data_IF_695213087369
#
_entry.id   IF_695213087369
#
_cell.length_a   1.000
_cell.length_b   1.000
_cell.length_c   1.000
_cell.angle_alpha   90.00
_cell.angle_beta   90.00
_cell.angle_gamma   90.00
#
_symmetry.space_group_name_H-M   'P 1'
#
loop_
_entity.id
_entity.type
_entity.pdbx_description
1 polymer ?
#
# COMPACT_ATOMS: atom_id res chain seq x y z
N UNK A 1 -7.96 -11.02 -27.21
CA UNK A 1 -8.96 -11.68 -26.94
C UNK A 1 -9.10 -11.18 -25.08
N UNK A 2 -10.23 -10.87 -24.76
CA UNK A 2 -10.31 -10.79 -23.40
C UNK A 2 -9.54 -11.71 -22.65
N UNK A 3 -8.88 -11.12 -21.47
CA UNK A 3 -8.23 -11.98 -20.80
C UNK A 3 -9.16 -12.70 -19.79
N UNK A 4 -9.20 -13.86 -19.20
CA UNK A 4 -9.66 -14.73 -18.79
C UNK A 4 -9.59 -14.18 -16.75
N UNK A 5 -10.88 -13.81 -16.46
CA UNK A 5 -11.12 -14.07 -15.41
C UNK A 5 -10.78 -15.75 -14.32
N UNK A 6 -9.64 -15.73 -13.76
CA UNK A 6 -9.98 -16.93 -12.98
C UNK A 6 -10.98 -17.26 -11.56
N UNK A 7 -11.22 -18.16 -11.12
CA UNK A 7 -12.03 -17.95 -9.71
C UNK A 7 -11.25 -19.24 -9.18
N UNK A 8 -10.15 -19.03 -7.79
CA UNK A 8 -9.70 -19.75 -7.28
C UNK A 8 -10.31 -20.21 -6.38
N UNK A 9 -10.55 -21.38 -5.48
CA UNK A 9 -11.03 -21.84 -4.12
C UNK A 9 -10.13 -22.45 -3.70
N UNK A 10 -9.35 -21.97 -1.98
CA UNK A 10 -8.13 -22.71 -1.37
C UNK A 10 -6.81 -22.32 -2.37
N UNK A 11 -6.49 -21.55 -2.97
CA UNK A 11 -5.28 -21.42 -3.88
C UNK A 11 -5.47 -22.43 -5.04
N UNK A 12 -6.44 -23.26 -5.20
CA UNK A 12 -6.32 -23.86 -6.85
C UNK A 12 -7.81 -23.33 -8.01
N UNK A 13 -7.38 -23.49 -9.05
CA UNK A 13 -7.87 -22.75 -10.00
C UNK A 13 -8.98 -23.74 -9.84
N UNK A 14 -10.45 -22.98 -9.85
CA UNK A 14 -12.07 -23.30 -9.70
C UNK A 14 -12.44 -23.00 -10.88
N UNK A 15 -12.49 -21.99 -11.84
CA UNK A 15 -13.03 -21.96 -12.90
C UNK A 15 -12.55 -20.93 -13.91
N UNK A 16 -12.36 -20.49 -15.66
CA UNK A 16 -11.93 -19.03 -16.13
C UNK A 16 -13.26 -18.25 -16.59
N UNK A 17 -13.30 -17.36 -16.86
CA UNK A 17 -14.86 -16.90 -17.18
C UNK A 17 -13.94 -15.68 -18.13
N UNK A 18 -14.12 -15.29 -19.32
CA UNK A 18 -14.14 -14.12 -19.93
C UNK A 18 -14.43 -12.70 -19.41
N UNK A 19 -15.63 -12.91 -18.44
CA UNK A 19 -15.82 -11.38 -17.96
C UNK A 19 -16.33 -11.83 -16.20
N UNK A 20 -16.61 -10.49 -15.56
CA UNK A 20 -16.76 -10.82 -14.47
C UNK A 20 -18.42 -11.02 -14.03
N UNK A 21 -18.72 -10.85 -15.14
CA UNK A 21 -20.34 -11.35 -15.05
C UNK A 21 -20.63 -12.63 -15.23
N UNK A 22 -19.62 -13.47 -16.00
CA UNK A 22 -19.87 -15.02 -16.23
C UNK A 22 -19.11 -15.26 -15.16
N UNK A 23 -17.89 -15.17 -14.47
CA UNK A 23 -17.37 -15.75 -13.14
C UNK A 23 -18.42 -15.57 -12.03
N UNK A 24 -18.95 -14.73 -11.94
CA UNK A 24 -20.17 -14.39 -11.24
C UNK A 24 -21.34 -15.07 -10.84
N UNK A 25 -21.45 -15.55 -12.16
CA UNK A 25 -23.00 -15.88 -12.59
C UNK A 25 -22.32 -17.51 -12.10
N UNK A 26 -21.04 -18.19 -12.47
CA UNK A 26 -20.82 -19.54 -12.33
C UNK A 26 -20.36 -19.84 -10.68
N UNK A 27 -20.02 -18.60 -10.09
CA UNK A 27 -20.27 -19.06 -8.83
C UNK A 27 -21.15 -19.28 -7.92
N UNK A 28 -22.12 -18.63 -8.35
CA UNK A 28 -23.43 -18.02 -7.88
C UNK A 28 -23.98 -19.70 -7.94
N UNK A 29 -23.86 -19.74 -9.33
CA UNK A 29 -24.55 -21.51 -9.28
C UNK A 29 -23.81 -22.45 -8.63
N UNK A 30 -22.79 -22.68 -8.61
CA UNK A 30 -22.11 -23.18 -7.93
C UNK A 30 -22.33 -23.36 -6.18
N UNK A 31 -22.21 -22.33 -6.19
CA UNK A 31 -22.57 -21.89 -4.38
C UNK A 31 -24.26 -22.52 -4.06
N UNK A 32 -24.80 -22.27 -5.13
CA UNK A 32 -26.29 -22.47 -5.31
C UNK A 32 -26.87 -20.38 -4.18
N UNK A 33 -26.48 -19.86 -4.14
CA UNK A 33 -26.67 -18.56 -3.53
C UNK A 33 -27.09 -17.28 -5.03
N UNK A 34 -27.67 -16.61 -4.65
CA UNK A 34 -28.27 -15.47 -5.69
C UNK A 34 -27.15 -14.60 -6.01
N UNK A 35 -26.87 -14.39 -6.98
CA UNK A 35 -25.42 -13.51 -7.62
C UNK A 35 -25.19 -12.37 -7.20
N UNK A 36 -26.47 -11.93 -6.54
CA UNK A 36 -26.18 -10.73 -5.89
C UNK A 36 -25.62 -10.65 -4.42
N UNK A 37 -25.12 -11.88 -3.73
CA UNK A 37 -24.35 -11.98 -3.06
C UNK A 37 -22.84 -11.82 -3.19
N UNK A 38 -22.24 -12.23 -4.23
CA UNK A 38 -21.41 -11.52 -4.82
C UNK A 38 -20.60 -10.61 -5.31
N UNK A 39 -21.84 -9.14 -5.16
CA UNK A 39 -21.25 -8.37 -4.91
C UNK A 39 -20.28 -7.47 -4.40
N UNK A 40 -20.17 -7.82 -3.11
CA UNK A 40 -19.47 -7.44 -1.89
C UNK A 40 -17.98 -8.43 -2.57
N UNK A 41 -17.98 -9.27 -2.93
CA UNK A 41 -15.97 -9.84 -3.22
C UNK A 41 -15.55 -9.30 -4.64
N UNK A 42 -17.00 -8.69 -5.48
CA UNK A 42 -16.65 -8.19 -6.86
C UNK A 42 -16.96 -6.78 -6.86
N UNK A 43 -16.82 -6.60 -5.71
CA UNK A 43 -16.92 -4.68 -5.46
C UNK A 43 -16.36 -3.82 -6.43
N UNK A 44 -18.16 -3.49 -6.84
CA UNK A 44 -17.98 -2.92 -7.70
C UNK A 44 -17.45 -2.70 -9.50
N UNK A 45 -17.23 -3.66 -9.30
CA UNK A 45 -16.08 -4.31 -10.57
C UNK A 45 -14.81 -4.02 -10.72
N UNK A 46 -14.55 -3.60 -9.57
CA UNK A 46 -13.02 -3.43 -9.41
C UNK A 46 -12.51 -4.45 -8.28
N UNK A 47 -11.18 -4.94 -8.24
CA UNK A 47 -10.81 -5.84 -7.22
C UNK A 47 -11.04 -7.72 -7.44
N UNK A 48 -9.71 -7.96 -7.49
CA UNK A 48 -9.54 -9.22 -7.98
C UNK A 48 -8.35 -9.65 -6.67
N UNK A 49 -8.92 -10.79 -6.41
CA UNK A 49 -8.26 -11.89 -5.40
C UNK A 49 -8.20 -11.09 -3.40
N UNK A 50 -9.87 -10.78 -3.67
CA UNK A 50 -10.70 -10.29 -2.17
C UNK A 50 -11.01 -12.29 -1.84
N UNK A 51 -11.17 -12.35 -1.15
CA UNK A 51 -11.57 -14.09 -0.46
C UNK A 51 -13.13 -13.51 -0.04
N UNK A 52 -13.37 -14.60 -0.58
CA UNK A 52 -15.33 -14.59 -0.49
C UNK A 52 -15.25 -15.81 0.10
N UNK A 53 -16.07 -16.08 1.23
CA UNK A 53 -16.14 -17.00 2.53
C UNK A 53 -17.09 -17.41 2.52
N UNK A 54 -17.08 -18.91 1.99
CA UNK A 54 -18.37 -19.37 2.20
C UNK A 54 -17.94 -21.23 3.32
N UNK A 55 -18.49 -21.44 4.53
CA UNK A 55 -18.20 -22.17 5.10
C UNK A 55 -16.48 -22.17 5.49
N UNK A 56 -15.91 -23.20 5.39
CA UNK A 56 -14.22 -23.47 5.45
C UNK A 56 -13.89 -23.51 4.08
N UNK A 57 -14.40 -22.63 2.90
CA UNK A 57 -13.51 -22.56 1.74
C UNK A 57 -13.60 -20.67 1.37
N UNK A 58 -12.22 -20.46 1.18
CA UNK A 58 -12.23 -19.23 0.56
C UNK A 58 -12.24 -19.50 -1.38
N UNK A 59 -12.71 -18.59 -1.60
CA UNK A 59 -12.91 -18.12 -2.89
C UNK A 59 -12.34 -16.48 -3.29
N UNK A 60 -11.57 -16.69 -4.28
CA UNK A 60 -10.92 -15.21 -5.03
C UNK A 60 -11.28 -15.21 -6.56
N UNK A 61 -11.61 -13.98 -7.03
CA UNK A 61 -12.01 -13.64 -8.64
C UNK A 61 -10.54 -13.28 -8.78
N UNK A 62 -9.40 -13.72 -9.79
CA UNK A 62 -8.31 -13.36 -9.88
C UNK A 62 -8.32 -12.84 -11.70
N UNK A 63 -7.10 -11.78 -12.05
CA UNK A 63 -7.34 -11.31 -13.78
C UNK A 63 -5.45 -10.31 -13.27
N UNK A 64 -5.32 -10.38 -15.06
CA UNK A 64 -4.17 -9.51 -15.32
C UNK A 64 -4.19 -8.44 -14.47
N UNK A 65 -3.50 -7.89 -14.05
CA UNK A 65 -3.18 -6.75 -13.54
C UNK A 65 -3.67 -5.22 -14.48
N UNK A 66 -3.50 -5.36 -15.67
CA UNK A 66 -3.53 -4.32 -16.74
C UNK A 66 -5.00 -4.57 -17.02
N UNK A 67 -5.56 -5.33 -16.77
CA UNK A 67 -7.51 -5.56 -17.07
C UNK A 67 -8.02 -4.95 -15.77
N UNK A 68 -8.05 -5.61 -14.46
CA UNK A 68 -8.53 -4.48 -13.33
C UNK A 68 -7.81 -2.92 -13.55
N UNK A 69 -6.97 -2.51 -14.10
CA UNK A 69 -6.10 -1.22 -14.10
C UNK A 69 -7.46 -0.71 -15.44
N UNK A 70 -6.96 -1.19 -16.48
CA UNK A 70 -8.01 -0.20 -17.65
C UNK A 70 -9.69 -0.37 -17.61
N UNK A 71 -10.15 -1.60 -16.55
CA UNK A 71 -11.52 -1.26 -16.09
C UNK A 71 -11.77 -0.41 -15.39
N UNK A 72 -10.84 -0.24 -14.31
CA UNK A 72 -10.47 1.00 -13.25
C UNK A 72 -11.04 2.53 -13.83
N UNK A 73 -10.18 2.45 -14.90
CA UNK A 73 -10.14 3.80 -15.69
C UNK A 73 -11.48 4.20 -16.01
N UNK A 74 -11.94 3.11 -16.91
CA UNK A 74 -13.54 3.03 -17.91
C UNK A 74 -14.37 3.53 -16.60
N UNK A 75 -14.18 2.91 -15.41
CA UNK A 75 -15.75 3.47 -14.71
C UNK A 75 -15.71 4.82 -14.15
N UNK A 76 -14.12 5.11 -13.81
CA UNK A 76 -13.74 6.52 -13.20
C UNK A 76 -13.83 7.64 -14.05
N UNK A 77 -14.26 7.78 -15.69
CA UNK A 77 -14.07 8.44 -16.49
C UNK A 77 -15.30 8.30 -17.15
N UNK A 78 -16.30 7.00 -16.56
CA UNK A 78 -17.50 7.24 -17.10
C UNK A 78 -18.41 7.39 -15.98
N UNK A 79 -17.65 8.34 -14.41
CA UNK A 79 -18.35 8.63 -13.73
C UNK A 79 -19.50 7.61 -13.42
N UNK A 80 -19.25 6.03 -13.85
CA UNK A 80 -20.18 5.25 -13.44
C UNK A 80 -20.78 5.20 -11.65
N UNK A 81 -22.00 4.65 -11.57
CA UNK A 81 -22.10 4.08 -10.01
C UNK A 81 -21.02 3.27 -9.47
N UNK A 82 -20.37 2.46 -9.76
CA UNK A 82 -19.43 1.86 -9.22
C UNK A 82 -18.10 1.85 -9.34
N UNK A 83 -17.36 3.50 -10.25
CA UNK A 83 -16.30 4.29 -9.63
C UNK A 83 -16.19 4.15 -8.30
N UNK A 84 -14.73 4.12 -8.37
CA UNK A 84 -13.98 4.17 -7.23
C UNK A 84 -14.68 5.25 -6.10
N UNK A 85 -15.10 5.26 -5.05
CA UNK A 85 -15.14 6.01 -3.94
C UNK A 85 -14.32 7.08 -3.38
N UNK A 86 -13.83 8.17 -3.29
CA UNK A 86 -12.55 9.02 -2.88
C UNK A 86 -13.30 9.57 -1.54
N UNK A 87 -12.42 9.79 -0.31
CA UNK A 87 -13.16 10.39 0.70
C UNK A 87 -12.15 10.76 1.64
N UNK A 88 -11.97 11.32 2.29
CA UNK A 88 -11.75 12.65 3.38
C UNK A 88 -11.50 12.16 4.57
N UNK A 89 -10.78 11.51 5.31
CA UNK A 89 -10.99 11.19 6.66
C UNK A 89 -9.58 11.61 7.71
N UNK A 90 -10.73 11.73 8.43
CA UNK A 90 -9.63 12.53 9.47
C UNK A 90 -9.13 11.66 10.73
N UNK A 91 -7.81 11.72 10.74
CA UNK A 91 -6.79 11.39 11.68
C UNK A 91 -6.31 12.50 12.85
N UNK A 92 -6.10 11.49 13.94
CA UNK A 92 -5.47 12.43 15.16
C UNK A 92 -4.52 11.72 15.49
N UNK A 93 -3.21 12.50 15.91
CA UNK A 93 -2.15 11.94 15.72
C UNK A 93 -1.49 11.72 17.19
N UNK A 94 -2.62 12.64 18.31
CA UNK A 94 -2.85 12.10 19.75
C UNK A 94 -3.86 10.70 20.19
N UNK A 95 -4.34 10.50 18.91
CA UNK A 95 -4.70 9.07 19.54
C UNK A 95 -4.39 8.05 18.76
N UNK A 96 -3.81 8.41 17.74
CA UNK A 96 -2.83 7.11 16.87
C UNK A 96 -1.93 7.70 16.12
N UNK A 97 -1.00 7.46 15.96
CA UNK A 97 0.69 7.66 15.73
C UNK A 97 0.63 6.98 14.01
N UNK A 98 -0.25 7.52 12.76
CA UNK A 98 -0.14 6.95 11.66
C UNK A 98 1.30 6.96 10.64
N UNK A 99 2.40 7.73 11.69
CA UNK A 99 3.38 8.05 10.54
C UNK A 99 4.30 6.68 11.04
N UNK A 100 4.65 6.66 12.50
CA UNK A 100 4.95 5.07 12.86
C UNK A 100 3.94 3.93 12.61
N UNK A 101 3.35 3.93 12.37
CA UNK A 101 2.04 3.04 12.19
C UNK A 101 2.49 1.80 10.41
N UNK A 102 2.79 3.63 9.63
CA UNK A 102 3.17 3.12 7.90
C UNK A 102 4.23 2.96 7.70
N UNK A 103 5.08 3.28 8.80
CA UNK A 103 6.68 2.91 8.59
C UNK A 103 7.07 1.65 9.42
N UNK A 104 5.74 1.02 10.15
CA UNK A 104 5.85 -0.22 10.72
C UNK A 104 5.29 -1.65 9.79
N UNK A 105 4.72 -1.05 8.95
CA UNK A 105 3.44 -1.80 8.69
C UNK A 105 3.33 -1.43 7.23
N UNK A 106 3.25 -2.39 5.71
CA UNK A 106 2.65 -2.56 4.97
C UNK A 106 1.09 -2.18 4.73
N UNK A 107 0.65 -2.52 5.65
CA UNK A 107 -0.85 -2.39 5.38
C UNK A 107 -1.70 -2.37 7.38
N UNK A 108 -2.32 -1.47 7.78
CA UNK A 108 -2.76 -1.14 8.90
C UNK A 108 -4.27 -1.66 9.22
N UNK A 109 -4.56 -1.81 10.20
CA UNK A 109 -6.07 -1.44 10.57
C UNK A 109 -6.15 -0.53 11.02
N UNK A 110 -7.35 -0.08 10.13
CA UNK A 110 -7.92 1.43 10.39
C UNK A 110 -9.57 1.37 10.62
N UNK A 111 -9.76 2.07 11.75
CA UNK A 111 -11.40 2.49 12.37
C UNK A 111 -11.97 2.23 10.93
N UNK A 112 -12.70 1.42 11.27
CA UNK A 112 -13.98 1.52 9.78
C UNK A 112 -15.21 2.88 10.11
N UNK A 113 -14.99 3.80 10.36
CA UNK A 113 -16.36 4.51 9.97
C UNK A 113 -17.36 4.97 9.32
N UNK A 114 -17.24 4.35 7.87
CA UNK A 114 -17.96 4.01 6.93
C UNK A 114 -18.10 2.46 6.45
N UNK A 115 -19.03 2.01 5.26
CA UNK A 115 -18.87 0.97 5.01
C UNK A 115 -17.76 1.36 3.63
N UNK A 116 -16.50 1.27 4.18
CA UNK A 116 -15.26 1.05 2.95
C UNK A 116 -15.16 0.15 1.99
N UNK A 117 -15.07 0.18 0.62
CA UNK A 117 -15.17 -1.15 -0.09
C UNK A 117 -13.72 -1.62 -0.37
N UNK A 118 -13.40 -2.25 -0.92
CA UNK A 118 -12.10 -2.85 -1.60
C UNK A 118 -12.36 -1.59 -2.66
N UNK A 119 -10.31 -0.78 -2.70
CA UNK A 119 -10.12 -0.49 -3.82
C UNK A 119 -10.85 1.27 -3.41
N UNK A 120 -11.27 1.46 -2.83
CA UNK A 120 -11.63 2.96 -2.17
C UNK A 120 -10.50 3.89 -1.58
N UNK A 121 -10.02 4.82 -1.94
CA UNK A 121 -9.00 5.82 -1.82
C UNK A 121 -9.40 6.60 -0.63
N UNK A 122 -8.18 6.57 0.51
CA UNK A 122 -8.95 7.71 1.69
C UNK A 122 -7.86 8.54 1.58
N UNK A 123 -7.97 9.78 1.94
CA UNK A 123 -7.01 11.15 1.88
C UNK A 123 -7.50 11.20 3.82
N UNK A 124 -5.81 10.86 4.53
CA UNK A 124 -6.16 11.06 5.45
C UNK A 124 -5.40 12.60 6.06
N UNK A 125 -6.88 13.28 6.37
CA UNK A 125 -6.75 14.49 6.92
C UNK A 125 -6.16 14.55 8.36
N UNK A 126 -4.69 14.76 8.43
CA UNK A 126 -4.03 14.87 9.93
C UNK A 126 -4.34 16.02 10.92
N UNK A 127 -5.00 15.76 12.28
CA UNK A 127 -5.52 17.03 12.93
C UNK A 127 -4.39 17.19 13.52
N UNK A 128 -5.13 18.16 14.59
CA UNK A 128 -4.36 19.17 15.73
C UNK A 128 -3.18 19.89 15.18
N UNK A 129 -1.94 19.82 15.21
CA UNK A 129 -1.33 21.09 14.70
C UNK A 129 -0.86 20.63 13.13
N UNK A 130 -1.01 19.85 12.77
CA UNK A 130 -0.56 19.48 11.32
C UNK A 130 -1.63 20.05 10.52
N UNK A 131 -3.00 19.82 10.74
CA UNK A 131 -4.15 20.48 9.74
C UNK A 131 -3.89 20.33 8.88
N UNK A 132 -3.34 19.13 7.99
CA UNK A 132 -3.47 19.73 6.17
C UNK A 132 -3.57 17.53 5.78
N UNK A 133 -4.07 17.22 4.74
CA UNK A 133 -4.01 16.17 4.38
C UNK A 133 -2.53 15.43 3.71
N UNK A 134 -2.20 14.23 4.71
CA UNK A 134 -0.64 13.84 4.20
C UNK A 134 -0.66 12.77 3.27
N UNK A 135 -1.89 11.58 3.67
CA UNK A 135 -1.14 10.40 3.23
C UNK A 135 -2.69 10.67 2.59
N UNK A 136 -2.38 9.60 1.38
CA UNK A 136 -3.20 8.51 0.46
C UNK A 136 -2.99 7.43 0.38
N UNK A 137 -4.50 6.39 1.06
CA UNK A 137 -4.41 4.92 1.24
C UNK A 137 -5.38 4.19 0.66
N UNK A 138 -5.02 3.10 -0.56
CA UNK A 138 -6.16 2.61 -1.07
C UNK A 138 -6.83 1.43 0.24
N UNK A 139 -7.99 1.19 0.49
CA UNK A 139 -8.27 -0.05 0.97
C UNK A 139 -8.22 -1.21 0.52
N UNK A 140 -7.87 -2.08 1.08
CA UNK A 140 -7.53 -3.35 0.79
C UNK A 140 -8.30 -4.69 1.10
N UNK A 141 -9.16 -4.21 2.21
CA UNK A 141 -9.95 -5.11 2.82
C UNK A 141 -11.08 -4.08 3.75
N UNK A 142 -12.38 -4.00 2.93
CA UNK A 142 -13.05 -3.45 3.77
C UNK A 142 -13.98 -3.74 4.77
N UNK A 143 -13.70 -4.48 5.65
CA UNK A 143 -14.44 -5.49 6.60
C UNK A 143 -13.40 -6.14 6.84
N UNK A 144 -12.59 -5.97 7.87
CA UNK A 144 -11.97 -7.32 8.29
C UNK A 144 -12.41 -8.12 8.96
N UNK A 145 -12.32 -9.50 8.90
CA UNK A 145 -13.25 -10.45 9.15
C UNK A 145 -12.78 -11.42 10.23
N UNK A 146 -11.22 -11.47 10.02
CA UNK A 146 -10.31 -12.33 11.13
C UNK A 146 -9.98 -12.04 12.19
N UNK A 147 -10.20 -12.63 13.30
CA UNK A 147 -9.53 -12.56 14.98
C UNK A 147 -8.05 -11.54 14.99
N UNK A 148 -7.69 -11.43 13.76
CA UNK A 148 -6.58 -10.56 14.21
C UNK A 148 -6.42 -9.49 13.94
N UNK A 149 -7.07 -8.95 15.17
CA UNK A 149 -6.88 -7.51 15.81
C UNK A 149 -5.54 -7.74 16.90
N UNK A 150 -4.68 -7.72 16.20
CA UNK A 150 -3.24 -6.69 16.28
C UNK A 150 -3.80 -5.86 16.22
N UNK A 151 -4.51 -5.01 17.80
CA UNK A 151 -4.68 -3.33 17.68
C UNK A 151 -3.32 -2.73 17.90
N UNK A 152 -2.25 -2.87 17.54
CA UNK A 152 -1.47 -2.20 17.14
C UNK A 152 -0.59 -1.17 18.67
N UNK A 153 -1.01 -2.06 19.66
CA UNK A 153 -1.20 -1.13 20.94
C UNK A 153 0.27 -0.19 20.65
N UNK A 154 1.08 -0.37 20.28
CA UNK A 154 2.09 0.53 20.19
C UNK A 154 2.22 1.78 19.81
N UNK A 155 1.18 1.94 19.08
CA UNK A 155 1.00 3.16 18.08
C UNK A 155 -0.41 4.00 18.59
N UNK A 156 -0.98 3.37 19.95
CA UNK A 156 -2.01 4.24 20.51
C UNK A 156 -1.44 5.21 21.13
N UNK A 157 -1.45 6.30 20.89
CA UNK A 157 -1.27 7.20 22.13
C UNK A 157 -2.34 8.25 23.05
N UNK A 158 -3.39 7.27 22.78
CA UNK A 158 -4.50 7.72 23.89
C UNK A 158 -5.19 6.03 24.36
N UNK A 159 -4.24 5.43 25.61
CA UNK A 159 -5.10 4.38 26.22
C UNK A 159 -6.96 4.20 26.12
N UNK A 160 -7.42 5.34 26.94
CA UNK A 160 -9.19 5.39 26.63
C UNK A 160 -9.43 4.91 25.49
N UNK A 161 -9.06 5.52 24.09
CA UNK A 161 -9.18 5.07 22.86
C UNK A 161 -8.37 3.74 21.96
N UNK A 162 -7.62 3.14 22.94
CA UNK A 162 -7.35 2.59 22.38
C UNK A 162 -8.52 0.69 23.04
N UNK A 163 -8.38 1.14 24.63
CA UNK A 163 -9.45 0.24 25.09
C UNK A 163 -10.99 0.19 24.55
N UNK A 164 -11.55 1.59 23.72
CA UNK A 164 -12.70 1.48 22.99
C UNK A 164 -12.90 1.14 22.08
N UNK A 165 -10.89 0.85 21.12
CA UNK A 165 -11.12 0.19 19.50
C UNK A 165 -11.44 -1.35 19.72
N UNK A 166 -11.38 -2.00 20.93
CA UNK A 166 -11.16 -3.76 20.75
C UNK A 166 -12.73 -3.68 20.39
N UNK A 167 -13.20 -3.08 20.43
CA UNK A 167 -15.06 -3.26 19.89
C UNK A 167 -15.18 -2.34 18.32
N UNK A 168 -14.36 -1.39 17.83
CA UNK A 168 -14.60 -1.57 16.54
C UNK A 168 -14.62 -2.41 15.35
N UNK A 169 -15.38 -2.57 14.28
CA UNK A 169 -15.05 -2.97 12.82
C UNK A 169 -13.50 -1.92 12.15
N UNK A 170 -13.30 -2.90 11.46
CA UNK A 170 -11.91 -2.55 11.01
C UNK A 170 -12.08 -2.75 9.68
N UNK A 171 -11.26 -1.81 8.48
CA UNK A 171 -10.63 -2.15 7.19
C UNK A 171 -9.51 -1.95 7.29
N UNK A 172 -8.83 -2.86 6.06
CA UNK A 172 -7.48 -2.77 6.07
C UNK A 172 -7.12 -2.00 5.14
N UNK A 173 -6.00 -0.84 5.70
CA UNK A 173 -5.45 -0.23 4.66
C UNK A 173 -4.22 -0.20 4.26
N UNK A 174 -3.58 0.51 3.12
CA UNK A 174 -2.14 0.62 2.16
C UNK A 174 -1.93 1.93 1.97
N UNK A 175 -0.35 2.05 2.42
CA UNK A 175 -0.19 3.61 2.34
C UNK A 175 -0.14 3.80 0.40
N UNK A 176 -0.29 4.37 -0.12
CA UNK A 176 -0.14 4.79 -1.78
C UNK A 176 0.70 5.64 -1.97
N UNK A 177 0.59 6.74 -1.30
CA UNK A 177 1.32 7.82 -1.48
C UNK A 177 1.05 8.94 0.06
N UNK A 178 1.92 9.66 0.13
CA UNK A 178 2.51 10.70 1.03
C UNK A 178 2.98 12.48 0.80
N UNK A 179 2.46 12.84 0.96
CA UNK A 179 2.90 14.45 1.17
C UNK A 179 3.11 15.22 2.23
N UNK A 180 3.83 16.00 2.54
CA UNK A 180 3.83 17.13 3.33
C UNK A 180 4.14 18.62 3.02
N UNK A 181 2.75 18.95 2.26
CA UNK A 181 2.86 20.37 1.33
C UNK A 181 1.51 21.00 2.04
N UNK A 182 2.03 22.68 2.09
CA UNK A 182 0.65 23.55 2.66
C UNK A 182 -0.37 23.99 1.61
N UNK A 183 -0.44 23.43 0.76
CA UNK A 183 -1.40 23.74 -0.40
C UNK A 183 -2.35 22.39 -0.15
N UNK A 184 -2.13 21.82 0.71
CA UNK A 184 -3.22 20.76 1.29
C UNK A 184 -3.57 20.97 2.91
N UNK A 185 -3.36 21.98 3.48
CA UNK A 185 -3.98 22.65 4.42
C UNK A 185 -4.83 23.00 4.41
N UNK A 186 -5.44 23.01 5.83
CA UNK A 186 -7.36 23.21 5.88
C UNK A 186 -7.91 24.42 5.24
N UNK A 187 -6.99 25.47 5.13
CA UNK A 187 -7.12 26.73 4.93
C UNK A 187 -6.99 26.68 3.25
N UNK A 188 -6.59 26.12 2.56
CA UNK A 188 -6.66 25.84 1.10
C UNK A 188 -7.73 24.80 0.45
N UNK A 189 -8.15 23.66 1.20
CA UNK A 189 -9.18 22.83 1.05
C UNK A 189 -10.33 23.64 1.22
N UNK A 190 -10.49 25.02 1.90
CA UNK A 190 -11.58 25.72 2.47
C UNK A 190 -11.61 26.39 1.17
N UNK A 191 -10.64 27.56 0.34
CA UNK A 191 -10.94 27.98 -1.13
C UNK A 191 -11.02 27.10 -1.71
N UNK A 192 -10.77 25.71 -2.14
CA UNK A 192 -11.26 24.88 -2.80
C UNK A 192 -12.23 23.96 -2.85
N UNK A 193 -13.40 24.67 -1.65
CA UNK A 193 -14.55 23.68 -1.74
C UNK A 193 -14.83 23.05 -0.56
N UNK A 194 -14.25 23.06 0.45
CA UNK A 194 -14.48 22.33 1.59
C UNK A 194 -15.15 22.94 2.58
N UNK A 195 -16.11 22.49 2.43
CA UNK A 195 -17.74 23.02 3.53
C UNK A 195 -17.52 22.51 5.05
N UNK A 196 -17.51 23.72 5.96
CA UNK A 196 -17.21 23.22 7.58
C UNK A 196 -16.31 22.66 7.91
N UNK A 197 -16.64 21.75 9.02
CA UNK A 197 -15.35 21.37 9.89
C UNK A 197 -15.30 19.34 9.61
N UNK A 198 -13.98 19.03 9.60
CA UNK A 198 -13.67 17.65 9.34
C UNK A 198 -14.14 17.14 10.63
N UNK A 199 -15.16 16.58 11.06
CA UNK A 199 -15.76 15.95 12.07
C UNK A 199 -14.98 14.74 12.29
N UNK A 200 -15.50 14.33 11.04
CA UNK A 200 -15.63 12.74 10.35
C UNK A 200 -15.23 12.46 9.06
N UNK A 201 -15.44 10.97 8.45
CA UNK A 201 -15.12 10.56 7.06
C UNK A 201 -16.59 11.15 5.78
N UNK A 202 -16.12 11.75 4.90
CA UNK A 202 -17.10 12.49 4.11
C UNK A 202 -16.32 12.02 2.85
N UNK A 203 -17.40 11.63 1.77
CA UNK A 203 -16.89 11.40 0.48
C UNK A 203 -16.83 12.60 -0.46
N UNK A 204 -15.82 13.01 -0.97
CA UNK A 204 -14.62 13.92 -1.99
C UNK A 204 -15.48 13.91 -3.42
N UNK A 205 -16.11 14.90 -3.71
CA UNK A 205 -16.81 15.05 -4.90
C UNK A 205 -16.15 16.67 -5.83
N UNK A 206 -16.51 16.79 -7.03
CA UNK A 206 -15.92 17.76 -7.67
C UNK A 206 -14.69 18.45 -7.27
N UNK A 207 -14.30 19.60 -7.60
CA UNK A 207 -13.61 20.61 -7.14
C UNK A 207 -12.51 20.16 -5.92
N UNK A 208 -12.78 20.07 -5.04
CA UNK A 208 -12.27 19.57 -3.51
C UNK A 208 -11.86 18.22 -4.17
N UNK A 209 -12.11 17.21 -4.69
CA UNK A 209 -11.33 16.11 -5.01
C UNK A 209 -10.04 15.93 -6.25
N UNK A 210 -10.58 16.94 -7.12
CA UNK A 210 -9.65 16.72 -8.57
C UNK A 210 -8.48 17.81 -7.82
N UNK A 211 -8.60 18.55 -7.13
CA UNK A 211 -7.65 19.24 -6.58
C UNK A 211 -6.52 18.98 -5.74
N UNK A 212 -7.15 18.09 -4.59
CA UNK A 212 -6.36 17.09 -3.80
C UNK A 212 -5.66 15.93 -4.41
N UNK A 213 -6.54 15.35 -5.37
CA UNK A 213 -5.76 13.98 -6.46
C UNK A 213 -4.56 14.70 -7.18
N UNK A 214 -4.50 15.76 -7.55
CA UNK A 214 -3.05 16.47 -8.28
C UNK A 214 -2.28 16.98 -7.46
N UNK A 215 -2.00 16.38 -6.20
CA UNK A 215 -0.84 16.89 -5.74
C UNK A 215 -0.44 15.07 -5.27
N UNK A 216 -1.06 14.01 -5.23
CA UNK A 216 -0.95 12.65 -5.00
C UNK A 216 -0.61 11.90 -6.38
N UNK A 217 1.34 12.53 -6.77
CA UNK A 217 1.12 11.26 -8.11
C UNK A 217 2.26 10.38 -8.20
N UNK A 218 3.06 9.99 -7.27
CA UNK A 218 3.63 8.70 -6.23
C UNK A 218 2.59 7.64 -6.25
N UNK A 219 3.19 6.66 -6.65
CA UNK A 219 2.60 5.71 -6.39
C UNK A 219 3.59 3.99 -5.33
N UNK A 220 3.78 4.16 -3.94
CA UNK A 220 4.76 3.93 -3.25
C UNK A 220 4.05 2.16 -2.82
N UNK A 221 3.08 2.13 -4.22
CA UNK A 221 3.10 0.61 -3.95
C UNK A 221 3.30 -0.20 -5.12
N UNK A 222 3.97 1.05 -5.98
CA UNK A 222 4.66 0.42 -7.06
C UNK A 222 6.32 0.59 -6.43
N UNK A 223 6.83 -0.45 -6.24
CA UNK A 223 8.20 -0.01 -5.73
C UNK A 223 8.88 0.50 -6.83
N UNK A 224 9.52 2.31 -6.17
CA UNK A 224 9.73 3.02 -6.77
C UNK A 224 11.54 3.49 -7.37
N UNK A 225 11.19 2.67 -8.74
CA UNK A 225 12.61 2.98 -9.72
C UNK A 225 12.93 4.26 -10.01
N UNK A 226 13.51 4.78 -9.81
CA UNK A 226 14.03 6.22 -10.54
C UNK A 226 13.75 6.22 -11.99
N UNK A 227 13.75 5.45 -12.70
CA UNK A 227 13.56 5.17 -14.00
C UNK A 227 12.23 5.12 -14.61
N UNK A 228 11.23 5.43 -14.11
CA UNK A 228 10.04 5.89 -14.50
C UNK A 228 10.31 6.99 -14.62
N UNK A 229 10.66 7.81 -15.63
CA UNK A 229 9.97 9.14 -15.75
C UNK A 229 9.26 8.92 -16.94
N UNK A 230 8.17 10.06 -17.18
CA UNK A 230 7.07 10.34 -17.68
C UNK A 230 7.38 10.39 -19.08
N UNK A 231 6.73 10.13 -20.53
CA UNK A 231 6.58 10.26 -21.41
C UNK A 231 6.97 11.25 -22.16
N UNK A 232 7.00 12.58 -21.47
CA UNK A 232 7.22 13.77 -21.68
C UNK A 232 8.98 13.97 -21.85
N UNK A 233 9.58 14.32 -22.83
CA UNK A 233 11.09 14.86 -23.07
C UNK A 233 11.03 16.08 -22.41
N UNK A 234 10.61 16.71 -21.13
CA UNK A 234 10.62 17.74 -20.81
C UNK A 234 11.97 17.32 -19.35
N UNK A 235 13.08 17.75 -19.95
CA UNK A 235 13.96 17.72 -18.63
C UNK A 235 14.21 19.27 -18.33
N UNK A 236 14.76 19.01 -16.72
CA UNK A 236 15.10 20.45 -15.90
C UNK A 236 14.17 20.81 -15.14
N UNK A 237 13.24 20.44 -14.81
CA UNK A 237 12.37 20.28 -13.41
C UNK A 237 13.00 19.70 -12.31
N UNK A 238 13.50 20.42 -11.10
CA UNK A 238 13.71 20.37 -10.15
C UNK A 238 12.77 19.55 -9.67
N UNK A 239 12.98 18.29 -8.98
CA UNK A 239 11.84 17.54 -8.45
C UNK A 239 13.17 17.63 -6.66
N UNK A 240 12.32 17.53 -5.79
CA UNK A 240 12.82 17.62 -4.33
C UNK A 240 12.46 16.16 -4.36
N UNK A 241 13.21 15.52 -4.30
CA UNK A 241 12.98 13.66 -3.87
C UNK A 241 13.07 13.90 -2.49
N UNK A 242 12.68 13.48 -1.56
CA UNK A 242 12.89 12.93 0.16
C UNK A 242 13.43 11.90 -0.31
N UNK A 243 14.48 11.39 -0.61
CA UNK A 243 14.87 9.66 -0.34
C UNK A 243 14.95 9.12 0.76
N UNK A 244 14.14 9.05 1.67
CA UNK A 244 14.13 8.49 2.95
C UNK A 244 12.57 8.05 3.32
N UNK A 245 12.81 7.19 2.57
CA UNK A 245 11.47 6.53 2.10
C UNK A 245 11.62 5.39 2.51
N UNK A 246 12.36 4.42 2.79
CA UNK A 246 12.68 3.19 2.91
C UNK A 246 13.80 2.43 4.18
N UNK A 247 13.32 2.88 5.20
CA UNK A 247 14.40 2.47 6.22
C UNK A 247 12.98 2.62 7.33
N UNK A 248 12.42 1.32 7.04
CA UNK A 248 10.97 1.20 8.18
C UNK A 248 11.28 1.02 9.72
N UNK A 249 12.69 1.33 10.19
CA UNK A 249 13.08 1.32 11.43
C UNK A 249 14.19 2.00 11.62
N UNK A 250 14.53 3.44 12.06
CA UNK A 250 15.15 3.75 12.26
C UNK A 250 16.57 3.32 12.89
N UNK A 251 16.31 2.77 14.04
CA UNK A 251 16.84 2.00 15.32
C UNK A 251 17.49 0.39 14.74
N UNK A 252 16.53 -0.39 14.25
CA UNK A 252 16.87 -1.65 13.06
C UNK A 252 17.96 -1.44 12.17
N UNK A 253 17.83 -0.12 11.44
CA UNK A 253 19.04 0.05 10.82
C UNK A 253 20.26 0.16 11.37
N UNK A 254 20.12 1.27 12.39
CA UNK A 254 21.55 1.61 12.76
C UNK A 254 21.99 0.25 13.46
N UNK A 255 20.91 -0.38 14.13
CA UNK A 255 21.86 -1.72 14.41
C UNK A 255 22.27 -2.40 13.69
N UNK A 256 21.72 -2.60 12.35
CA UNK A 256 22.11 -3.32 11.64
C UNK A 256 23.52 -3.15 10.78
N UNK A 257 23.51 -1.79 10.69
CA UNK A 257 25.17 -1.12 10.30
C UNK A 257 25.66 -0.75 10.93
N UNK A 258 25.80 -0.94 12.40
CA UNK A 258 26.57 -1.42 13.62
C UNK A 258 26.89 -2.49 13.74
N UNK A 259 26.42 -3.64 13.12
CA UNK A 259 26.97 -4.96 13.13
C UNK A 259 27.41 -5.39 11.91
N UNK A 260 26.89 -4.98 10.79
CA UNK A 260 27.60 -5.46 9.71
C UNK A 260 28.41 -4.41 8.38
N UNK A 261 28.51 -3.72 8.80
CA UNK A 261 29.26 -1.91 8.53
C UNK A 261 28.36 -1.59 6.95
N UNK A 262 28.88 -0.48 5.95
CA UNK A 262 27.98 -0.38 5.47
C UNK A 262 28.57 -0.56 3.93
N UNK A 263 28.96 -1.48 3.94
CA UNK A 263 29.65 -2.71 2.36
C UNK A 263 28.29 -3.07 2.26
N UNK A 264 28.28 -3.05 0.68
CA UNK A 264 27.19 -4.21 0.10
C UNK A 264 27.50 -5.78 0.42
N UNK A 265 26.44 -6.20 0.91
CA UNK A 265 26.70 -7.87 1.13
C UNK A 265 26.56 -8.51 0.17
N UNK A 266 25.84 -7.90 -1.12
CA UNK A 266 26.15 -8.51 -2.59
C UNK A 266 26.86 -7.86 -3.40
N UNK A 267 27.31 -7.38 -3.75
CA UNK A 267 28.44 -7.00 -5.02
C UNK A 267 29.30 -6.12 -4.20
N UNK A 268 29.91 -6.00 -2.67
CA UNK A 268 30.88 -6.16 -2.09
C UNK A 268 31.45 -4.36 -1.92
N UNK A 269 30.27 -3.85 -3.18
CA UNK A 269 30.50 -2.04 -3.13
C UNK A 269 30.40 -1.64 -1.88
N UNK A 270 31.77 -0.55 -1.73
CA UNK A 270 31.90 0.67 -0.61
C UNK A 270 31.58 1.64 -1.21
N UNK A 271 30.84 2.67 -0.65
CA UNK A 271 30.80 3.69 -1.28
C UNK A 271 31.80 5.30 -0.92
N UNK A 272 32.55 4.83 0.53
CA UNK A 272 33.54 5.72 0.68
C UNK A 272 34.86 4.94 0.08
N UNK A 273 35.33 4.01 -0.13
CA UNK A 273 36.56 3.49 -0.85
C UNK A 273 36.36 4.18 -2.60
N UNK A 274 35.07 3.99 -3.32
CA UNK A 274 34.85 3.96 -4.38
C UNK A 274 34.59 5.34 -5.01
N UNK A 275 33.49 6.23 -3.93
CA UNK A 275 33.71 7.73 -4.03
C UNK A 275 34.29 8.97 -2.79
N UNK A 276 35.20 8.59 -2.49
CA UNK A 276 35.21 9.08 -1.00
C UNK A 276 34.32 9.52 -0.07
N UNK A 277 35.30 10.58 0.70
CA UNK A 277 33.94 10.83 1.55
C UNK A 277 32.55 11.33 1.14
N UNK A 278 32.13 11.58 -0.04
CA UNK A 278 31.02 12.05 -0.47
C UNK A 278 30.06 10.26 -0.17
N UNK A 279 30.44 9.44 -0.42
CA UNK A 279 30.35 7.81 -0.06
C UNK A 279 30.17 7.45 1.62
N UNK A 280 30.64 8.23 2.72
CA UNK A 280 30.31 7.58 3.53
C UNK A 280 29.38 7.76 4.15
N UNK A 281 29.13 6.38 5.00
CA UNK A 281 28.01 5.76 5.41
C UNK A 281 26.66 6.00 4.45
N UNK A 282 27.10 5.87 3.45
CA UNK A 282 25.97 5.76 2.15
C UNK A 282 25.52 4.09 1.86
N UNK A 283 24.61 3.83 2.72
CA UNK A 283 23.79 2.33 2.22
C UNK A 283 22.66 2.05 2.44
N UNK A 284 22.00 1.49 1.65
CA UNK A 284 20.71 0.57 2.01
C UNK A 284 20.70 -0.74 3.19
N UNK A 285 19.33 -0.95 4.01
CA UNK A 285 19.21 -2.33 4.53
C UNK A 285 17.84 -2.37 4.11
N UNK A 286 17.87 -3.99 3.90
CA UNK A 286 16.93 -4.84 2.90
C UNK A 286 16.30 -5.88 4.18
N UNK A 287 15.31 -5.89 3.96
CA UNK A 287 14.35 -7.25 4.93
C UNK A 287 14.91 -8.60 3.93
N UNK A 288 15.59 -9.46 4.75
CA UNK A 288 15.90 -10.58 4.03
C UNK A 288 14.65 -11.87 3.56
N UNK A 289 13.82 -11.50 4.34
CA UNK A 289 12.44 -11.89 4.49
C UNK A 289 12.02 -10.62 4.18
N UNK A 290 10.93 -10.94 3.19
CA UNK A 290 9.80 -10.30 2.83
C UNK A 290 9.19 -10.15 3.99
N UNK A 291 8.71 -9.12 4.82
CA UNK A 291 7.81 -8.79 5.57
C UNK A 291 6.22 -9.25 5.13
N UNK A 292 5.50 -9.26 4.22
CA UNK A 292 4.30 -10.05 3.48
C UNK A 292 4.78 -11.13 3.87
N UNK A 293 5.70 -11.94 3.73
CA UNK A 293 5.95 -13.88 4.06
C UNK A 293 5.43 -13.84 5.54
N UNK A 294 6.00 -12.80 6.48
CA UNK A 294 5.98 -13.28 7.97
C UNK A 294 4.74 -12.64 8.64
N UNK A 295 3.67 -13.80 8.79
CA UNK A 295 2.64 -13.53 8.67
C UNK A 295 2.18 -13.47 10.26
N UNK A 296 2.97 -12.80 11.00
CA UNK A 296 2.90 -12.46 12.72
C UNK A 296 3.53 -11.32 13.56
N UNK A 297 3.26 -10.78 14.27
CA UNK A 297 4.28 -10.14 15.01
C UNK A 297 5.55 -10.31 15.24
N UNK A 298 6.58 -9.54 15.11
CA UNK A 298 7.63 -9.50 14.06
C UNK A 298 8.60 -8.39 14.70
N UNK A 299 9.19 -8.97 15.89
CA UNK A 299 10.19 -7.91 16.32
C UNK A 299 11.19 -8.34 15.25
N UNK A 300 11.74 -7.14 14.55
CA UNK A 300 13.06 -7.37 13.54
C UNK A 300 13.97 -7.65 14.45
N UNK A 301 14.71 -8.85 14.39
CA UNK A 301 16.43 -8.90 14.53
C UNK A 301 17.03 -8.19 13.48
N UNK A 302 17.89 -7.04 13.69
CA UNK A 302 18.57 -6.28 12.77
C UNK A 302 19.79 -7.03 12.52
N UNK A 303 20.30 -8.48 12.99
CA UNK A 303 21.23 -9.27 12.59
C UNK A 303 20.51 -10.38 11.58
N UNK A 304 19.81 -10.65 11.97
CA UNK A 304 18.87 -11.78 10.98
C UNK A 304 18.05 -11.85 9.65
N UNK A 305 17.18 -10.40 9.85
CA UNK A 305 16.56 -10.11 8.98
C UNK A 305 16.61 -8.86 8.22
N UNK A 306 17.70 -8.46 8.62
CA UNK A 306 18.20 -6.93 7.49
C UNK A 306 19.64 -7.48 7.05
N UNK A 307 20.05 -7.01 6.33
CA UNK A 307 21.34 -6.97 5.60
C UNK A 307 21.65 -5.17 4.74
N UNK A 308 22.62 -4.94 4.79
CA UNK A 308 23.14 -3.67 3.81
C UNK A 308 23.64 -3.81 2.71
N UNK A 309 22.84 -3.18 1.60
CA UNK A 309 22.73 -3.20 0.17
C UNK A 309 23.29 -2.17 -0.79
N UNK A 310 23.67 -2.10 -1.85
CA UNK A 310 23.70 -0.81 -2.49
C UNK A 310 22.41 -0.72 -3.07
N UNK A 311 22.17 0.69 -3.51
CA UNK A 311 20.70 0.96 -4.04
C UNK A 311 20.43 0.37 -5.61
N UNK A 312 22.05 -0.30 -5.97
CA UNK A 312 21.44 -0.68 -7.27
C UNK A 312 21.19 -2.37 -6.73
N UNK A 313 21.49 -3.27 -6.17
CA UNK A 313 21.42 -4.57 -5.61
C UNK A 313 20.32 -4.80 -4.67
N UNK A 314 19.77 -3.23 -4.26
CA UNK A 314 18.34 -3.48 -3.41
C UNK A 314 17.33 -3.38 -4.34
N UNK A 315 17.61 -2.50 -5.31
CA UNK A 315 16.60 -2.53 -6.45
C UNK A 315 16.46 -3.46 -6.82
N UNK A 316 17.26 -4.30 -7.41
CA UNK A 316 17.43 -5.87 -8.31
C UNK A 316 16.81 -6.94 -7.34
N UNK A 317 17.20 -6.57 -5.95
CA UNK A 317 15.64 -7.55 -5.23
C UNK A 317 14.83 -7.45 -4.83
N UNK A 318 13.78 -6.51 -4.87
CA UNK A 318 12.57 -5.80 -5.37
C UNK A 318 12.40 -6.22 -6.81
N UNK A 319 13.13 -7.03 -7.66
CA UNK A 319 12.80 -7.03 -8.97
C UNK A 319 11.88 -8.40 -9.09
N UNK A 320 10.91 -8.55 -9.63
CA UNK A 320 10.35 -9.96 -10.74
C UNK A 320 11.02 -10.42 -11.22
N UNK A 321 11.35 -11.40 -11.32
CA UNK A 321 11.40 -12.52 -12.28
C UNK A 321 10.40 -13.71 -12.14
N UNK A 322 9.61 -13.89 -13.28
CA UNK A 322 8.44 -15.15 -13.43
C UNK A 322 7.59 -14.94 -12.09
N UNK A 323 7.35 -14.11 -11.94
CA UNK A 323 6.40 -13.83 -10.60
C UNK A 323 6.84 -13.80 -9.28
N UNK A 324 8.57 -14.08 -9.08
CA UNK A 324 8.88 -13.91 -7.68
C UNK A 324 10.04 -13.34 -7.52
N UNK A 325 10.28 -12.36 -6.20
CA UNK A 325 11.56 -11.61 -6.21
C UNK A 325 13.04 -12.89 -6.03
N UNK A 326 14.08 -12.20 -6.21
CA UNK A 326 15.48 -12.81 -6.27
C UNK A 326 15.55 -12.95 -5.09
N UNK A 327 15.78 -14.45 -4.51
CA UNK A 327 16.99 -14.30 -2.98
C UNK A 327 18.45 -13.64 -3.30
N UNK A 328 18.90 -13.13 -1.69
CA UNK A 328 20.13 -12.75 -1.94
C UNK A 328 21.41 -13.27 -2.92
N UNK A 329 20.89 -15.12 -2.19
CA UNK A 329 21.89 -15.54 -3.00
C UNK A 329 21.86 -15.86 -4.63
N UNK A 330 20.26 -15.84 -4.93
CA UNK A 330 20.47 -15.77 -6.30
C UNK A 330 20.68 -14.67 -6.98
N UNK A 331 20.64 -13.28 -6.32
CA UNK A 331 21.54 -11.79 -7.38
C UNK A 331 22.56 -12.15 -7.00
N UNK A 332 23.50 -12.83 -5.92
CA UNK A 332 25.26 -12.85 -6.01
C UNK A 332 25.38 -14.00 -7.34
N UNK A 333 24.31 -14.77 -6.90
CA UNK A 333 25.59 -15.37 -8.33
C UNK A 333 24.97 -15.07 -9.54
N UNK A 334 24.20 -14.06 -9.63
CA UNK A 334 23.88 -13.49 -11.15
C UNK A 334 24.55 -12.27 -11.09
N UNK A 335 25.63 -11.54 -10.70
CA UNK A 335 26.82 -10.43 -10.72
C UNK A 335 27.98 -11.45 -11.63
N UNK A 336 27.74 -10.88 -12.57
CA UNK A 336 29.33 -11.35 -13.11
C UNK A 336 30.54 -10.73 -12.59
N UNK A 337 31.37 -11.57 -12.31
CA UNK A 337 32.13 -11.21 -11.61
C UNK A 337 33.34 -10.35 -13.15
N UNK A 338 33.58 -9.05 -12.72
CA UNK A 338 34.57 -9.35 -13.82
C UNK A 338 36.05 -9.25 -13.27
#
# INVERSE_FOLDING_TARGET
>A
MPSPITIIKNDELLYEATSIQNAARFLAEYLQISKYKLYDPIERGYVYNIPYYVEEDEYRFISLEEVAENRRKELEETNHKNARRIWLVPANPKEYDLERAFNSYDKINWKRSYNYENGDILFLYVSGNIQKVRYKVEVIEGLVRDNDTQNNKEFWEDEEKYEQSKEWTYTRIRLVDEVDIDDLSLSHLRQHGLKGNIQGSMKLHGELRDYIMTFFKHNLTEGYYPDEVSEDLAEGKSISVTVNAYERNPIARKLCIEYFGVQCQICELDFEKVYGKVGKDFIHVHHIIPLHEIQQDYIVDPQKDLIPVCPNCHAMLHRKENGKYLTIEQLRQRILSN
#
